data_IF_692446147178
#
_entry.id   IF_692446147178
#
_cell.length_a   1.000
_cell.length_b   1.000
_cell.length_c   1.000
_cell.angle_alpha   90.00
_cell.angle_beta   90.00
_cell.angle_gamma   90.00
#
_symmetry.space_group_name_H-M   'P 1'
#
loop_
_entity.id
_entity.type
_entity.pdbx_description
1 polymer ?
#
# COMPACT_ATOMS: atom_id res chain seq x y z
N UNK A 1 16.66 45.23 -3.35
CA UNK A 1 17.24 44.41 -3.80
C UNK A 1 17.39 42.93 -2.86
N UNK A 2 17.95 43.42 -2.00
CA UNK A 2 18.16 42.33 -1.09
C UNK A 2 16.94 41.53 -0.62
N UNK A 3 15.74 42.12 -0.28
CA UNK A 3 14.09 41.12 0.01
C UNK A 3 13.79 40.60 -0.25
N UNK A 4 14.04 40.80 -1.84
CA UNK A 4 13.58 40.22 -3.14
C UNK A 4 14.59 38.64 -3.47
N UNK A 5 15.52 39.01 -3.47
CA UNK A 5 16.41 38.05 -3.37
C UNK A 5 16.50 36.85 -2.00
N UNK A 6 15.77 37.40 -0.77
CA UNK A 6 15.40 36.26 -0.15
C UNK A 6 14.16 35.69 0.00
N UNK A 7 13.54 36.85 -0.69
CA UNK A 7 11.97 35.83 -0.63
C UNK A 7 11.59 34.97 -1.97
N UNK A 8 12.77 35.09 -3.11
CA UNK A 8 13.24 33.77 -4.19
C UNK A 8 13.88 32.63 -3.19
N UNK A 9 14.49 33.06 -2.74
CA UNK A 9 15.53 31.83 -2.22
C UNK A 9 14.60 31.08 -1.23
N UNK A 10 13.69 31.87 -0.08
CA UNK A 10 12.58 31.05 0.88
C UNK A 10 11.45 29.87 -0.55
N UNK A 11 11.14 30.66 -1.69
CA UNK A 11 10.32 29.92 -2.35
C UNK A 11 11.02 29.05 -3.26
N UNK A 12 12.49 28.62 -3.61
CA UNK A 12 12.94 28.11 -4.21
C UNK A 12 13.39 26.89 -3.13
N UNK A 13 13.18 27.16 -1.77
CA UNK A 13 13.81 25.81 -0.56
C UNK A 13 12.27 25.49 -0.33
N UNK A 14 11.06 26.15 -0.39
CA UNK A 14 9.68 25.06 -0.53
C UNK A 14 9.68 23.86 -1.31
N UNK A 15 9.35 24.51 -2.70
CA UNK A 15 9.12 23.68 -3.57
C UNK A 15 10.27 22.28 -3.87
N UNK A 16 11.67 22.27 -3.15
CA UNK A 16 12.11 21.28 -2.87
C UNK A 16 11.08 19.69 -2.01
N UNK A 17 10.55 20.74 -1.24
CA UNK A 17 10.14 19.20 0.05
C UNK A 17 8.59 18.85 -0.58
N UNK A 18 8.21 19.13 -1.89
CA UNK A 18 7.04 18.36 -2.40
C UNK A 18 7.60 17.00 -3.48
N UNK A 19 8.52 16.99 -3.42
CA UNK A 19 8.66 15.47 -3.82
C UNK A 19 7.77 14.30 -3.60
N UNK A 20 7.11 14.08 -4.03
CA UNK A 20 6.14 12.13 -3.75
C UNK A 20 7.15 11.64 -3.47
N UNK A 21 7.38 10.99 -2.60
CA UNK A 21 8.03 9.83 -2.05
C UNK A 21 7.46 8.73 -3.44
N UNK A 22 9.16 8.09 -3.59
CA UNK A 22 9.13 7.22 -4.94
C UNK A 22 8.00 5.88 -4.69
N UNK A 23 7.19 5.54 -6.01
CA UNK A 23 6.31 3.84 -5.56
C UNK A 23 6.91 3.34 -4.87
N UNK A 24 6.54 2.73 -4.10
CA UNK A 24 6.63 1.29 -3.25
C UNK A 24 7.62 0.39 -4.72
N UNK A 25 8.41 -0.22 -4.59
CA UNK A 25 8.49 -1.32 -5.70
C UNK A 25 7.84 -2.76 -5.03
N UNK A 26 6.62 -3.63 -5.64
CA UNK A 26 6.08 -4.48 -4.97
C UNK A 26 6.67 -5.79 -5.81
N UNK A 27 7.28 -5.64 -7.00
CA UNK A 27 7.83 -6.51 -7.69
C UNK A 27 6.47 -7.66 -8.06
N UNK A 28 7.14 -9.06 -7.84
CA UNK A 28 5.58 -10.06 -7.92
C UNK A 28 5.17 -10.86 -6.64
N UNK A 29 4.72 -9.70 -6.00
CA UNK A 29 4.27 -9.88 -4.46
C UNK A 29 2.07 -9.92 -4.69
N UNK A 30 1.60 -11.03 -4.54
CA UNK A 30 0.33 -10.73 -4.79
C UNK A 30 -0.75 -10.82 -3.02
N UNK A 31 0.10 -10.50 -1.52
CA UNK A 31 -0.36 -10.61 -0.76
C UNK A 31 -0.60 -8.64 -0.92
N UNK A 32 -1.31 -8.28 -1.74
CA UNK A 32 -1.19 -6.87 -1.51
C UNK A 32 -2.09 -6.01 -0.30
N UNK A 33 -2.44 -6.43 0.68
CA UNK A 33 -3.41 -6.34 2.18
C UNK A 33 -2.77 -7.34 3.36
N UNK A 34 -2.08 -7.97 3.08
CA UNK A 34 -1.83 -8.91 4.46
C UNK A 34 0.12 -8.70 4.68
N UNK A 35 0.56 -7.91 4.34
CA UNK A 35 1.97 -7.63 4.14
C UNK A 35 2.15 -6.54 5.12
N UNK A 36 3.51 -6.01 5.90
CA UNK A 36 3.95 -5.55 7.08
C UNK A 36 4.10 -3.75 6.39
N UNK A 37 3.92 -3.50 4.99
CA UNK A 37 3.80 -2.27 4.65
C UNK A 37 2.82 -1.15 5.19
N UNK A 38 1.56 -1.54 5.88
CA UNK A 38 0.36 -0.35 6.14
C UNK A 38 0.47 -0.84 7.73
N UNK A 39 1.81 -1.33 8.20
CA UNK A 39 1.78 -2.05 10.33
C UNK A 39 2.81 -0.96 10.61
N UNK A 40 2.68 0.07 11.32
CA UNK A 40 3.00 1.34 11.73
C UNK A 40 4.07 0.37 13.26
N UNK A 41 3.26 -0.34 13.94
CA UNK A 41 3.77 -1.04 15.19
C UNK A 41 3.33 -2.62 15.27
N UNK A 42 3.70 -3.52 15.54
CA UNK A 42 3.45 -4.59 16.60
C UNK A 42 3.96 -4.89 17.69
N UNK A 43 3.10 -5.40 18.73
CA UNK A 43 3.69 -5.19 19.96
C UNK A 43 2.40 -6.51 21.12
N UNK A 44 3.06 -6.68 22.26
CA UNK A 44 2.18 -7.29 22.91
C UNK A 44 1.93 -8.70 22.89
N UNK A 45 2.43 -9.67 22.21
CA UNK A 45 2.50 -10.85 20.98
C UNK A 45 1.56 -10.71 20.19
N UNK A 46 1.27 -9.69 19.75
CA UNK A 46 0.41 -9.93 18.25
C UNK A 46 1.27 -9.93 17.22
N UNK A 47 0.68 -10.92 15.94
CA UNK A 47 1.28 -11.56 15.27
C UNK A 47 0.54 -11.35 14.12
N UNK A 48 1.01 -11.55 13.03
CA UNK A 48 0.72 -11.76 11.38
C UNK A 48 0.34 -13.02 11.06
N UNK A 49 -1.44 -13.63 10.99
CA UNK A 49 -1.58 -14.76 10.57
C UNK A 49 -2.34 -14.95 9.65
N UNK A 50 -1.79 -15.61 8.31
CA UNK A 50 -2.75 -16.14 7.24
C UNK A 50 -4.03 -17.26 8.03
N UNK A 51 -4.96 -16.62 8.01
CA UNK A 51 -5.93 -18.13 7.97
C UNK A 51 -6.61 -18.71 6.97
N UNK A 52 -6.73 -20.06 7.39
CA UNK A 52 -6.95 -21.23 5.67
C UNK A 52 -8.58 -20.84 5.80
N UNK A 53 -8.96 -21.01 4.98
CA UNK A 53 -10.29 -21.07 4.61
C UNK A 53 -10.58 -22.51 5.29
N UNK A 54 -12.03 -22.00 5.71
CA UNK A 54 -12.51 -23.29 6.44
C UNK A 54 -13.98 -24.02 5.65
N UNK A 55 -13.57 -25.04 5.45
CA UNK A 55 -14.96 -25.25 4.17
C UNK A 55 -16.04 -25.19 5.07
N UNK A 56 -17.18 -24.39 4.78
CA UNK A 56 -18.69 -24.18 4.91
C UNK A 56 -19.62 -25.24 4.02
N UNK A 57 -20.56 -23.87 3.89
CA UNK A 57 -21.20 -24.91 2.71
C UNK A 57 -21.13 -23.70 1.40
N UNK A 58 -21.85 -24.49 -0.30
CA UNK A 58 -21.49 -24.14 -0.89
C UNK A 58 -22.03 -22.68 -1.15
N UNK A 59 -21.25 -21.80 -1.22
CA UNK A 59 -21.43 -20.29 -1.38
C UNK A 59 -21.78 -19.30 -2.41
N UNK A 60 -20.92 -20.26 -3.43
CA UNK A 60 -20.41 -20.02 -4.82
C UNK A 60 -20.74 -21.57 -5.75
N UNK A 61 -21.62 -21.07 -6.63
CA UNK A 61 -21.56 -22.08 -7.79
C UNK A 61 -21.59 -21.42 -9.11
N UNK A 62 -20.96 -22.19 -9.44
CA UNK A 62 -20.20 -21.41 -11.20
C UNK A 62 -20.89 -22.61 -12.14
N UNK A 63 -22.37 -21.88 -12.77
CA UNK A 63 -22.63 -22.64 -13.62
C UNK A 63 -22.89 -21.81 -15.22
N UNK A 64 -22.67 -20.82 -14.73
CA UNK A 64 -22.12 -20.08 -16.39
C UNK A 64 -20.61 -20.43 -16.75
N UNK A 65 -20.75 -20.28 -18.37
CA UNK A 65 -19.09 -21.03 -19.02
C UNK A 65 -18.07 -19.65 -18.36
N UNK A 66 -18.29 -18.89 -18.22
CA UNK A 66 -17.39 -17.41 -17.88
C UNK A 66 -17.04 -17.31 -16.16
N UNK A 67 -17.86 -18.47 -15.83
CA UNK A 67 -17.70 -18.08 -13.99
C UNK A 67 -15.98 -18.95 -13.78
N UNK A 68 -15.64 -19.98 -14.14
CA UNK A 68 -14.44 -21.12 -13.82
C UNK A 68 -13.61 -20.69 -14.64
N UNK A 69 -12.06 -21.21 -14.38
CA UNK A 69 -11.16 -21.41 -15.40
C UNK A 69 -10.74 -23.13 -15.46
N UNK A 70 -11.61 -23.46 -15.26
CA UNK A 70 -11.53 -25.26 -16.12
C UNK A 70 -10.43 -24.72 -17.22
#
# INVERSE_FOLDING_TARGET
MRAVLSLVAAATVFSASLAAEPPIDIGSRWELLVDDYLIARLGGGARQVLHHPVPREVVLVFDAPWEGSG
#
